data_IF_629203376976
#
_entry.id   IF_629203376976
#
_cell.length_a   1.000
_cell.length_b   1.000
_cell.length_c   1.000
_cell.angle_alpha   90.00
_cell.angle_beta   90.00
_cell.angle_gamma   90.00
#
_symmetry.space_group_name_H-M   'P 1'
#
loop_
_entity.id
_entity.type
_entity.pdbx_description
1 polymer ?
#
# COMPACT_ATOMS: atom_id res chain seq x y z
N UNK A 1 -5.75 8.54 -6.17
CA UNK A 1 -4.13 7.85 -6.41
C UNK A 1 -2.85 8.88 -6.92
N UNK A 2 -2.16 9.12 -5.94
CA UNK A 2 -0.45 9.99 -6.39
C UNK A 2 0.02 9.27 -7.03
N UNK A 3 0.04 9.45 -8.32
CA UNK A 3 1.36 8.73 -9.80
C UNK A 3 2.19 9.13 -9.35
N UNK A 4 2.51 10.24 -9.04
CA UNK A 4 4.26 10.59 -7.97
C UNK A 4 4.99 10.19 -7.05
N UNK A 5 3.88 9.33 -6.19
CA UNK A 5 4.43 8.73 -5.14
C UNK A 5 4.63 7.15 -5.60
N UNK A 6 3.57 6.30 -5.69
CA UNK A 6 3.67 5.40 -6.30
C UNK A 6 3.89 4.32 -7.31
N UNK A 7 4.29 5.22 -8.30
CA UNK A 7 4.45 4.91 -9.92
C UNK A 7 5.45 6.14 -10.31
N UNK A 8 5.88 6.28 -11.79
CA UNK A 8 6.93 6.90 -12.58
C UNK A 8 6.49 8.16 -13.03
N UNK A 9 5.32 9.16 -12.54
CA UNK A 9 4.89 10.04 -12.37
C UNK A 9 5.15 11.31 -12.00
N UNK A 10 5.67 12.70 -12.57
CA UNK A 10 6.36 13.58 -12.33
C UNK A 10 5.69 14.31 -10.99
N UNK A 11 6.31 14.68 -10.14
CA UNK A 11 5.54 15.51 -8.92
C UNK A 11 4.33 16.19 -9.08
N UNK A 12 3.45 16.10 -8.34
CA UNK A 12 2.07 16.93 -8.60
C UNK A 12 1.05 15.77 -9.47
N UNK A 13 1.85 14.79 -10.13
CA UNK A 13 0.63 13.85 -11.07
C UNK A 13 -0.16 13.05 -9.98
N UNK A 14 -1.56 13.00 -10.55
CA UNK A 14 -2.21 12.16 -9.88
C UNK A 14 -3.80 11.82 -10.47
N UNK A 15 -4.29 10.81 -10.30
CA UNK A 15 -5.26 10.43 -10.83
C UNK A 15 -6.36 10.19 -10.16
N UNK A 16 -7.80 10.46 -10.39
CA UNK A 16 -9.22 10.06 -9.28
C UNK A 16 -9.81 9.36 -10.38
N UNK A 17 -10.28 8.02 -9.88
CA UNK A 17 -10.87 6.81 -10.43
C UNK A 17 -11.88 6.89 -9.93
N UNK A 18 -12.95 6.89 -10.67
CA UNK A 18 -14.71 6.82 -10.22
C UNK A 18 -15.54 5.29 -10.80
N UNK A 19 -15.62 4.36 -9.90
CA UNK A 19 -15.98 3.29 -10.16
C UNK A 19 -17.69 3.66 -9.50
N UNK A 20 -19.05 3.55 -10.60
CA UNK A 20 -20.25 4.00 -9.83
C UNK A 20 -20.90 3.64 -10.40
N UNK A 21 -21.01 2.32 -11.75
CA UNK A 21 -22.15 2.10 -12.13
C UNK A 21 -23.41 1.26 -11.90
N UNK A 22 -22.44 0.73 -11.03
CA UNK A 22 -23.58 -0.42 -9.84
C UNK A 22 -24.20 0.71 -9.10
N UNK A 23 -23.87 2.11 -8.61
CA UNK A 23 -24.84 2.68 -7.98
C UNK A 23 -26.00 3.49 -8.26
N UNK A 24 -25.79 3.27 -10.02
CA UNK A 24 -26.64 4.50 -10.65
C UNK A 24 -27.75 4.12 -10.70
N UNK A 25 -28.70 5.11 -9.98
CA UNK A 25 -29.77 5.33 -9.96
C UNK A 25 -30.61 5.90 -8.30
N UNK A 26 -29.17 5.51 -7.10
CA UNK A 26 -28.98 5.72 -6.22
C UNK A 26 -28.62 6.96 -5.35
N UNK A 27 -29.09 7.30 -4.27
CA UNK A 27 -29.08 8.54 -3.62
C UNK A 27 -27.29 9.43 -3.85
N UNK A 28 -26.68 8.36 -3.36
CA UNK A 28 -25.26 8.17 -3.05
C UNK A 28 -24.22 8.40 -4.97
N UNK A 29 -25.62 8.20 -5.72
CA UNK A 29 -24.85 7.88 -7.34
C UNK A 29 -24.44 9.41 -7.46
N UNK A 30 -23.27 9.98 -7.96
CA UNK A 30 -22.83 11.08 -8.74
C UNK A 30 -22.44 10.95 -10.06
N UNK A 31 -23.36 11.86 -10.65
CA UNK A 31 -23.20 11.83 -12.14
C UNK A 31 -22.04 12.35 -12.59
N UNK A 32 -21.44 11.71 -13.93
CA UNK A 32 -19.55 11.95 -14.40
C UNK A 32 -20.19 13.83 -14.22
N UNK A 33 -20.77 14.53 -15.57
CA UNK A 33 -21.16 15.77 -15.27
C UNK A 33 -20.87 16.60 -14.15
N UNK A 34 -21.31 16.33 -12.76
CA UNK A 34 -21.37 16.82 -11.26
C UNK A 34 -20.09 16.55 -11.01
N UNK A 35 -19.36 15.38 -11.17
CA UNK A 35 -18.03 15.13 -10.68
C UNK A 35 -17.03 16.21 -11.19
N UNK A 36 -17.56 16.13 -12.73
CA UNK A 36 -16.68 17.27 -13.61
C UNK A 36 -16.72 18.57 -13.24
N UNK A 37 -17.68 18.92 -13.16
CA UNK A 37 -17.87 20.26 -12.17
C UNK A 37 -17.08 20.65 -10.91
N UNK A 38 -17.62 19.69 -10.21
CA UNK A 38 -16.79 20.40 -8.87
C UNK A 38 -15.13 19.96 -8.91
N UNK A 39 -14.39 19.12 -9.87
CA UNK A 39 -13.22 18.92 -10.37
C UNK A 39 -12.82 20.45 -10.85
N UNK A 40 -13.46 20.64 -11.68
CA UNK A 40 -12.81 21.80 -12.14
C UNK A 40 -13.18 23.57 -11.07
N UNK A 41 -13.96 23.28 -10.47
CA UNK A 41 -13.60 24.47 -9.19
C UNK A 41 -12.55 24.19 -8.63
N UNK A 42 -11.81 22.91 -8.17
CA UNK A 42 -10.65 22.88 -7.55
C UNK A 42 -9.52 22.91 -8.75
N UNK A 43 -9.71 22.28 -9.54
CA UNK A 43 -8.42 21.81 -10.69
C UNK A 43 -7.79 23.50 -10.97
N UNK A 44 -6.88 23.40 -11.21
CA UNK A 44 -5.72 24.60 -11.98
C UNK A 44 -6.46 24.86 -13.29
N UNK A 45 -6.99 26.34 -13.84
CA UNK A 45 -7.50 26.65 -15.22
C UNK A 45 -6.51 26.24 -16.55
N UNK A 46 -5.37 26.27 -16.19
CA UNK A 46 -4.41 25.94 -17.04
C UNK A 46 -3.55 25.12 -17.22
N UNK A 47 -3.60 24.01 -18.09
CA UNK A 47 -3.44 22.90 -18.25
C UNK A 47 -1.53 22.63 -18.59
N UNK A 48 -1.02 22.13 -17.74
CA UNK A 48 0.17 21.91 -17.77
C UNK A 48 0.72 20.46 -18.56
N UNK A 49 0.72 20.59 -19.77
CA UNK A 49 0.92 19.43 -21.11
C UNK A 49 2.52 18.50 -20.54
N UNK A 50 3.16 18.93 -19.73
CA UNK A 50 4.47 18.26 -19.58
C UNK A 50 3.71 17.14 -18.28
N UNK A 51 2.75 17.36 -17.41
CA UNK A 51 1.98 16.35 -16.31
C UNK A 51 1.40 15.24 -17.03
N UNK A 52 0.44 15.92 -18.50
CA UNK A 52 -0.27 14.77 -18.85
C UNK A 52 0.96 13.89 -19.61
N UNK A 53 1.11 14.12 -20.28
CA UNK A 53 2.39 13.21 -21.18
C UNK A 53 3.44 12.45 -19.83
N UNK A 54 3.38 13.32 -18.63
CA UNK A 54 4.11 11.79 -17.65
C UNK A 54 2.92 11.01 -17.19
N UNK A 55 1.93 11.19 -17.18
CA UNK A 55 0.70 10.22 -16.65
C UNK A 55 0.42 9.18 -17.76
N UNK A 56 0.60 9.63 -19.25
CA UNK A 56 0.50 9.39 -20.63
C UNK A 56 1.67 7.75 -20.13
N UNK A 57 2.63 8.28 -20.32
CA UNK A 57 4.20 7.95 -19.98
C UNK A 57 4.24 6.15 -19.15
N UNK A 58 3.50 6.91 -18.05
CA UNK A 58 3.38 6.22 -16.79
C UNK A 58 2.56 4.96 -16.83
N UNK A 59 1.51 5.36 -17.50
CA UNK A 59 0.47 4.16 -18.05
C UNK A 59 1.04 3.30 -19.34
N UNK A 60 1.74 3.59 -20.23
CA UNK A 60 2.34 3.08 -21.02
C UNK A 60 3.96 2.35 -20.58
N UNK A 61 4.33 2.28 -19.55
CA UNK A 61 5.46 1.63 -18.76
C UNK A 61 4.96 0.20 -17.54
N UNK A 62 3.70 0.41 -17.43
CA UNK A 62 2.73 -0.55 -16.64
C UNK A 62 2.03 -1.44 -17.93
N UNK A 63 2.09 -0.98 -19.22
CA UNK A 63 1.13 -2.11 -20.30
C UNK A 63 2.16 -3.36 -20.20
N UNK A 64 1.17 -4.24 -20.35
CA UNK A 64 2.03 -5.79 -20.73
C UNK A 64 2.53 -6.67 -19.81
N UNK A 65 3.83 -7.55 -20.49
CA UNK A 65 4.29 -7.71 -19.88
C UNK A 65 5.67 -7.58 -19.16
N UNK A 66 6.26 -6.56 -19.16
CA UNK A 66 6.87 -5.47 -18.82
C UNK A 66 6.77 -4.69 -17.16
N UNK A 67 5.66 -3.60 -18.07
CA UNK A 67 4.76 -3.93 -16.47
C UNK A 67 4.53 -4.38 -15.56
N UNK A 68 3.60 -6.11 -15.44
CA UNK A 68 4.03 -6.78 -14.81
C UNK A 68 5.30 -7.31 -14.63
N UNK A 69 6.79 -7.58 -14.90
CA UNK A 69 7.55 -7.56 -14.64
C UNK A 69 8.48 -6.53 -13.72
N UNK A 70 7.90 -5.51 -14.17
CA UNK A 70 8.20 -4.42 -13.16
C UNK A 70 8.20 -4.28 -11.54
N UNK A 71 6.15 -4.67 -11.60
CA UNK A 71 5.70 -4.85 -10.65
C UNK A 71 6.05 -5.97 -10.07
N UNK A 72 6.24 -7.56 -10.68
CA UNK A 72 7.08 -8.70 -9.41
C UNK A 72 8.16 -8.51 -9.11
N UNK A 73 9.71 -7.85 -9.77
CA UNK A 73 10.30 -7.35 -9.09
C UNK A 73 9.88 -6.58 -7.57
N UNK A 74 9.44 -5.63 -7.78
CA UNK A 74 8.99 -4.82 -6.59
C UNK A 74 8.73 -5.62 -5.50
N UNK A 75 7.75 -6.42 -6.04
CA UNK A 75 6.85 -7.25 -4.74
C UNK A 75 8.21 -8.23 -4.49
N UNK A 76 8.79 -9.04 -5.48
CA UNK A 76 10.15 -9.48 -4.82
C UNK A 76 11.28 -9.24 -3.66
N UNK A 77 11.67 -8.04 -4.14
CA UNK A 77 12.50 -7.11 -3.40
C UNK A 77 11.99 -6.86 -2.14
N UNK A 78 10.38 -6.17 -1.93
CA UNK A 78 9.95 -6.40 -1.17
C UNK A 78 10.09 -7.00 0.15
N UNK A 79 9.92 -8.31 -0.26
CA UNK A 79 9.50 -9.36 0.21
C UNK A 79 11.14 -9.92 0.52
N UNK A 80 12.16 -10.15 0.17
CA UNK A 80 13.46 -9.91 0.80
C UNK A 80 13.90 -9.09 0.98
N UNK A 81 13.61 -7.77 1.17
CA UNK A 81 13.88 -6.79 2.30
C UNK A 81 13.50 -6.85 3.85
N UNK A 82 11.91 -7.69 3.54
CA UNK A 82 11.64 -7.84 4.77
C UNK A 82 11.91 -9.25 5.38
N UNK A 83 12.13 -9.82 4.89
CA UNK A 83 13.10 -11.13 5.22
C UNK A 83 14.60 -10.83 6.10
N UNK A 84 15.39 -9.91 5.66
CA UNK A 84 16.37 -9.62 6.21
C UNK A 84 16.04 -8.75 7.44
N UNK A 85 15.44 -7.85 7.07
CA UNK A 85 14.82 -7.34 8.91
C UNK A 85 14.54 -8.58 9.46
N UNK A 86 13.54 -8.99 9.25
CA UNK A 86 12.97 -9.89 10.17
C UNK A 86 14.48 -11.12 10.52
N UNK A 87 15.31 -11.14 10.03
CA UNK A 87 16.57 -12.38 10.64
C UNK A 87 17.71 -11.10 11.35
N UNK A 88 17.44 -9.90 11.02
CA UNK A 88 19.02 -9.36 11.48
C UNK A 88 18.15 -8.34 11.96
N UNK A 89 17.28 -7.71 12.42
CA UNK A 89 16.78 -6.19 13.41
C UNK A 89 15.74 -6.78 14.27
N UNK A 90 16.78 -6.62 15.65
CA UNK A 90 15.20 -6.73 16.91
C UNK A 90 14.44 -6.18 17.26
N UNK A 91 14.75 -5.04 16.94
CA UNK A 91 14.07 -3.68 17.22
C UNK A 91 13.00 -3.36 16.27
N UNK A 92 13.11 -3.55 15.26
CA UNK A 92 12.37 -3.22 13.84
C UNK A 92 11.71 -4.86 13.07
N UNK A 93 10.58 -4.23 12.88
CA UNK A 93 9.85 -5.20 11.92
C UNK A 93 8.91 -4.92 11.12
N UNK A 94 9.18 -5.57 10.01
CA UNK A 94 7.94 -5.20 9.25
C UNK A 94 6.74 -5.79 9.56
N UNK A 95 5.73 -5.03 9.01
CA UNK A 95 4.32 -5.21 9.04
C UNK A 95 3.46 -5.88 8.27
N UNK A 96 3.47 -7.70 8.55
CA UNK A 96 3.06 -8.64 8.04
C UNK A 96 2.89 -9.70 9.58
N UNK A 97 2.26 -10.60 8.71
CA UNK A 97 1.92 -11.60 9.97
C UNK A 97 3.05 -12.37 10.21
N UNK A 98 2.98 -12.27 11.80
CA UNK A 98 4.11 -13.41 12.22
C UNK A 98 4.21 -14.68 11.85
N UNK A 99 2.85 -15.70 11.55
CA UNK A 99 2.74 -17.07 11.08
C UNK A 99 1.65 -16.82 10.08
N UNK A 100 1.78 -18.20 9.27
CA UNK A 100 1.11 -18.19 8.23
C UNK A 100 1.38 -19.85 8.53
N UNK A 101 -0.05 -20.30 8.54
CA UNK A 101 -0.25 -21.89 8.51
C UNK A 101 0.89 -22.31 9.77
N UNK A 102 0.65 -21.79 11.16
CA UNK A 102 1.23 -22.04 11.55
C UNK A 102 3.07 -22.08 11.82
N UNK A 103 3.54 -21.47 10.76
CA UNK A 103 5.08 -20.94 10.39
C UNK A 103 5.59 -19.69 10.28
N UNK A 104 7.12 -19.38 11.04
CA UNK A 104 6.99 -17.78 10.23
C UNK A 104 6.80 -17.80 9.08
N UNK A 105 6.43 -16.40 9.12
CA UNK A 105 6.51 -15.55 7.26
C UNK A 105 7.79 -15.84 6.77
N UNK A 106 9.21 -15.31 7.40
CA UNK A 106 10.41 -15.47 6.55
C UNK A 106 10.72 -16.87 6.28
N UNK A 107 9.86 -17.57 6.66
CA UNK A 107 10.74 -19.14 6.46
C UNK A 107 10.10 -19.87 5.19
N UNK A 108 8.92 -19.10 4.45
CA UNK A 108 8.82 -19.50 3.19
C UNK A 108 9.18 -19.08 2.08
N UNK A 109 8.92 -19.44 1.03
CA UNK A 109 10.13 -19.29 0.10
C UNK A 109 9.84 -17.90 -0.50
N UNK A 110 10.36 -17.37 -1.26
CA UNK A 110 9.67 -15.37 -1.85
C UNK A 110 9.26 -15.92 -2.96
N UNK A 111 9.19 -16.89 -3.69
CA UNK A 111 8.01 -17.16 -4.97
C UNK A 111 6.86 -17.46 -4.01
N UNK A 112 6.79 -18.38 -3.21
CA UNK A 112 5.29 -18.85 -2.47
C UNK A 112 4.47 -17.45 -1.90
N UNK A 113 5.60 -16.59 -1.25
CA UNK A 113 5.12 -15.15 -0.70
C UNK A 113 4.08 -14.38 -1.54
N UNK A 114 5.29 -14.38 -2.86
CA UNK A 114 4.90 -13.74 -4.00
C UNK A 114 3.31 -13.41 -4.55
N UNK A 115 3.15 -14.67 -4.55
CA UNK A 115 1.80 -15.31 -5.49
C UNK A 115 0.87 -15.91 -4.10
N UNK A 116 0.74 -15.62 -3.41
CA UNK A 116 0.03 -16.07 -2.37
C UNK A 116 -0.61 -14.57 -1.49
N UNK A 117 -1.74 -13.94 -1.36
CA UNK A 117 -2.42 -13.17 -0.79
C UNK A 117 -2.21 -13.65 1.37
N UNK A 118 -2.33 -14.36 1.13
CA UNK A 118 -2.30 -14.97 2.63
C UNK A 118 -1.39 -14.42 3.60
N UNK A 119 0.01 -14.16 2.80
CA UNK A 119 1.25 -13.67 3.42
C UNK A 119 1.11 -12.01 3.72
N UNK A 120 -0.14 -11.30 3.22
CA UNK A 120 -0.33 -10.00 3.44
C UNK A 120 -1.30 -9.33 4.03
N UNK A 121 -2.63 -10.57 4.28
CA UNK A 121 -3.56 -10.15 4.80
C UNK A 121 -3.51 -9.85 5.94
N UNK A 122 -4.62 -9.28 5.99
CA UNK A 122 -5.51 -9.01 7.43
C UNK A 122 -6.05 -9.86 7.73
N UNK A 123 -6.10 -10.59 8.84
CA UNK A 123 -7.31 -11.47 9.73
C UNK A 123 -7.64 -10.81 10.64
N UNK A 124 -9.20 -10.24 11.16
CA UNK A 124 -9.95 -10.06 12.03
C UNK A 124 -9.49 -10.14 13.57
N UNK A 125 -8.75 -9.48 14.33
CA UNK A 125 -8.05 -10.41 15.58
C UNK A 125 -6.80 -10.61 16.36
N UNK A 126 -6.14 -11.01 14.50
CA UNK A 126 -4.77 -10.91 15.08
C UNK A 126 -4.28 -10.56 15.72
N UNK A 127 -3.57 -10.93 16.42
CA UNK A 127 -2.68 -9.99 17.77
C UNK A 127 -1.32 -9.43 16.83
N UNK A 128 -0.43 -9.40 15.60
CA UNK A 128 0.39 -8.56 15.24
C UNK A 128 -0.16 -7.23 14.62
N UNK A 129 -1.81 -7.00 14.23
CA UNK A 129 -1.90 -5.98 14.01
C UNK A 129 -3.41 -5.22 15.34
N UNK A 130 -3.95 -5.83 15.86
CA UNK A 130 -5.12 -5.65 16.31
C UNK A 130 -6.13 -5.01 15.90
N UNK A 131 -6.68 -5.06 15.06
CA UNK A 131 -7.66 -4.78 14.03
C UNK A 131 -9.07 -5.49 13.98
N UNK A 132 -9.32 -4.95 14.34
CA UNK A 132 -11.28 -5.48 14.47
C UNK A 132 -12.36 -5.08 13.58
N UNK A 133 -13.45 -5.33 13.48
CA UNK A 133 -14.82 -4.69 12.57
C UNK A 133 -14.61 -4.72 11.37
N UNK A 134 -14.00 -5.87 10.41
CA UNK A 134 -13.86 -5.73 8.96
C UNK A 134 -14.34 -7.18 8.50
N UNK A 135 -14.52 -7.69 7.48
CA UNK A 135 -14.69 -9.37 7.13
C UNK A 135 -13.04 -9.52 6.83
N UNK A 136 -12.92 -10.98 6.52
CA UNK A 136 -11.42 -11.52 5.94
C UNK A 136 -11.88 -11.38 4.91
N UNK A 137 -10.18 -11.14 3.90
CA UNK A 137 -10.33 -10.50 2.38
C UNK A 137 -10.42 -9.16 2.05
N UNK A 138 -10.76 -8.57 2.92
CA UNK A 138 -11.23 -7.33 3.31
C UNK A 138 -9.72 -6.22 3.27
N UNK A 139 -9.15 -6.19 3.68
CA UNK A 139 -7.71 -5.16 3.72
C UNK A 139 -6.64 -6.38 3.64
N UNK A 140 -5.16 -5.61 3.28
CA UNK A 140 -4.22 -6.37 2.82
C UNK A 140 -2.95 -5.44 2.84
N UNK A 141 -1.74 -5.99 3.61
CA UNK A 141 -0.52 -5.13 3.60
C UNK A 141 -0.02 -4.68 2.00
N UNK A 142 0.51 -3.99 1.41
CA UNK A 142 1.00 -3.71 0.16
C UNK A 142 2.37 -4.07 0.18
N UNK A 143 2.52 -5.09 -0.73
CA UNK A 143 3.76 -5.88 -0.46
C UNK A 143 5.23 -5.06 -1.52
N UNK A 144 4.25 -4.18 -2.11
CA UNK A 144 5.85 -2.88 -2.15
C UNK A 144 5.90 -1.76 -1.59
N UNK A 145 5.03 -2.04 -0.57
CA UNK A 145 5.38 -0.43 0.71
C UNK A 145 6.10 -1.42 1.51
N UNK A 146 7.46 -0.83 2.24
CA UNK A 146 8.09 -1.67 3.06
C UNK A 146 7.52 -0.65 4.77
N UNK A 147 6.33 -1.36 5.15
CA UNK A 147 5.44 -0.94 6.75
C UNK A 147 6.73 -1.39 7.84
N UNK A 148 7.10 -0.47 8.55
CA UNK A 148 7.72 -1.07 9.50
C UNK A 148 7.46 -0.67 11.10
N UNK A 149 7.44 -1.49 11.88
CA UNK A 149 6.63 -1.11 13.59
C UNK A 149 8.04 -1.42 13.93
N UNK A 150 8.05 -0.66 15.35
CA UNK A 150 8.42 -0.78 16.68
C UNK A 150 7.96 -1.24 17.96
N UNK A 151 8.45 -2.79 17.71
CA UNK A 151 7.58 -3.82 19.05
C UNK A 151 8.06 -3.51 20.37
N UNK A 152 7.69 -3.22 21.21
CA UNK A 152 7.73 -2.75 22.89
C UNK A 152 7.77 -1.23 22.91
N UNK A 153 7.51 -0.06 22.10
CA UNK A 153 7.55 1.45 22.05
C UNK A 153 6.20 1.40 22.14
N UNK A 154 5.74 1.84 23.77
CA UNK A 154 4.29 2.02 23.78
C UNK A 154 4.30 3.67 24.09
N UNK A 155 3.76 4.47 22.92
CA UNK A 155 3.68 6.21 22.89
C UNK A 155 2.70 6.15 23.98
N UNK A 156 1.72 5.77 24.12
CA UNK A 156 0.31 6.36 24.96
C UNK A 156 0.38 6.87 25.57
N UNK A 157 1.56 7.54 26.49
CA UNK A 157 1.54 8.22 27.84
C UNK A 157 2.83 9.26 27.21
N UNK A 158 2.80 9.37 26.17
CA UNK A 158 4.08 10.19 25.84
C UNK A 158 5.44 10.04 26.37
N UNK A 159 5.69 9.13 27.31
CA UNK A 159 6.72 8.64 27.59
C UNK A 159 7.01 7.52 27.16
N UNK A 160 8.02 6.68 26.54
CA UNK A 160 8.18 5.93 25.99
C UNK A 160 9.86 5.07 26.22
N UNK A 161 10.17 3.89 26.74
CA UNK A 161 11.51 3.77 26.57
C UNK A 161 11.86 2.75 25.13
N UNK A 162 12.49 3.16 24.26
CA UNK A 162 12.72 2.25 23.23
C UNK A 162 14.26 1.51 23.35
N UNK A 163 13.71 0.14 23.57
CA UNK A 163 15.31 -0.99 23.85
C UNK A 163 16.20 -0.16 25.18
N UNK A 164 15.84 0.03 25.95
CA UNK A 164 16.57 0.94 27.74
C UNK A 164 16.71 2.84 26.74
N UNK A 165 16.64 3.37 25.88
CA UNK A 165 16.93 4.42 25.35
C UNK A 165 15.60 5.09 25.57
N UNK A 166 15.22 6.37 26.19
CA UNK A 166 14.42 7.71 26.32
C UNK A 166 14.10 8.25 25.00
N UNK A 167 12.86 8.47 24.87
CA UNK A 167 11.79 8.99 23.44
C UNK A 167 12.64 10.45 23.77
N UNK A 168 13.22 10.98 22.89
CA UNK A 168 14.24 12.67 22.75
C UNK A 168 12.53 13.06 21.77
#
# INVERSE_FOLDING_TARGET
>A
QSVHKQQAGFSQTSQIHKKDSHIKGQPRYVSHKRMNNAFMMHASTSPFYPLFAALDINAKMHEGVSGRNMWMDCVVNGINARKLILDNCQHIRPFVPELVDGKPWQSYETAQIAVDLRFFQFVPGEHWHSFEGYAENQYFVDPCKLLLTTPGIDARNGEYEAFGVPAT
#
